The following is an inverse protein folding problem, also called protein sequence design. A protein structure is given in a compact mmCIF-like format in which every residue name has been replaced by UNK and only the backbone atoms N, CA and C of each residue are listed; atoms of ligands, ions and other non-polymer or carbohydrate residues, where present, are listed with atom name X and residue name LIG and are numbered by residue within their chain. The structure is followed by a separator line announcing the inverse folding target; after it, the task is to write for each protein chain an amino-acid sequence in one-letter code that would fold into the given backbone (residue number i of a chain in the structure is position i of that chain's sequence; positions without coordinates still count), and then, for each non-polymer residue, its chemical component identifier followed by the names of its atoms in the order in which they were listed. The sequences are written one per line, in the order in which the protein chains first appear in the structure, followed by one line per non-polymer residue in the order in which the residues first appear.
data_IF_910708098432
#
_entry.id   IF_910708098432
#
_cell.length_a   1.000
_cell.length_b   1.000
_cell.length_c   1.000
_cell.angle_alpha   90.00
_cell.angle_beta   90.00
_cell.angle_gamma   90.00
#
_symmetry.space_group_name_H-M   'P 1'
#
loop_
_entity.id
_entity.type
_entity.pdbx_description
1 polymer ?
#
# COMPACT_ATOMS: atom_id res chain seq x y z
N UNK A 1 21.70 3.43 -28.80
CA UNK A 1 22.76 2.85 -29.64
C UNK A 1 23.70 3.78 -28.68
N UNK A 2 24.87 3.05 -28.20
CA UNK A 2 26.09 2.51 -28.03
C UNK A 2 26.28 1.83 -27.04
N UNK A 3 26.31 0.80 -27.38
CA UNK A 3 26.83 -0.83 -26.50
C UNK A 3 28.48 -0.65 -26.21
N UNK A 4 28.79 -0.17 -24.99
CA UNK A 4 30.44 -0.31 -24.56
C UNK A 4 30.18 -1.64 -24.42
N UNK A 5 31.06 -1.98 -25.32
CA UNK A 5 32.06 -3.52 -25.31
C UNK A 5 33.14 -3.22 -24.04
N UNK A 6 33.04 -3.69 -23.67
CA UNK A 6 33.88 -4.38 -22.52
C UNK A 6 34.92 -5.26 -22.43
N UNK A 7 35.85 -4.83 -23.85
CA UNK A 7 36.89 -5.40 -23.93
C UNK A 7 38.21 -5.08 -23.78
N UNK A 8 39.64 -6.06 -22.94
CA UNK A 8 40.92 -5.24 -22.83
C UNK A 8 41.52 -5.96 -23.49
N UNK A 9 42.84 -5.80 -23.73
CA UNK A 9 43.84 -6.50 -24.63
C UNK A 9 43.86 -8.09 -24.51
N UNK A 10 43.54 -8.47 -23.34
CA UNK A 10 43.44 -10.21 -22.33
C UNK A 10 42.49 -10.41 -22.77
N UNK A 11 41.31 -10.08 -23.48
CA UNK A 11 39.96 -11.27 -23.38
C UNK A 11 38.35 -10.00 -22.50
N UNK A 12 37.61 -10.33 -22.70
CA UNK A 12 36.27 -9.99 -21.89
C UNK A 12 36.46 -9.90 -20.30
N UNK A 13 36.24 -8.50 -19.92
CA UNK A 13 36.17 -8.43 -18.41
C UNK A 13 35.40 -8.79 -17.22
N UNK A 14 35.99 -9.90 -16.60
CA UNK A 14 35.14 -10.47 -15.88
C UNK A 14 34.71 -9.15 -14.95
N UNK A 15 32.65 -9.17 -14.44
CA UNK A 15 32.35 -8.50 -13.91
C UNK A 15 32.48 -8.45 -12.52
N UNK A 16 33.70 -7.04 -12.23
CA UNK A 16 34.05 -6.86 -10.84
C UNK A 16 32.65 -6.41 -10.31
N UNK A 17 32.07 -7.17 -9.36
CA UNK A 17 30.79 -6.59 -8.38
C UNK A 17 31.30 -5.85 -7.75
N UNK A 18 31.59 -4.19 -8.39
CA UNK A 18 31.92 -3.34 -7.07
C UNK A 18 31.08 -3.03 -5.86
N UNK A 19 31.55 -3.89 -5.03
CA UNK A 19 30.89 -3.66 -3.41
C UNK A 19 30.21 -2.43 -3.72
N UNK A 20 28.94 -2.63 -3.50
CA UNK A 20 27.42 -1.45 -3.35
C UNK A 20 28.06 -0.90 -1.99
N UNK A 21 28.27 0.45 -1.91
CA UNK A 21 28.71 1.55 -0.76
C UNK A 21 27.20 1.56 -0.49
N UNK A 22 27.12 0.86 0.99
CA UNK A 22 26.18 1.75 2.15
C UNK A 22 26.19 2.86 2.68
N UNK A 23 25.13 3.41 2.98
CA UNK A 23 25.44 4.49 3.86
C UNK A 23 26.67 4.78 5.06
N UNK A 24 26.26 3.19 5.43
CA UNK A 24 27.24 3.26 6.62
C UNK A 24 28.76 3.00 6.18
N UNK A 25 29.27 2.52 5.02
CA UNK A 25 30.49 2.49 4.14
C UNK A 25 30.50 4.05 3.81
N UNK A 26 29.63 4.93 3.71
CA UNK A 26 29.91 6.18 3.52
C UNK A 26 30.53 6.86 4.67
N UNK A 27 29.35 6.27 5.73
CA UNK A 27 30.28 7.05 7.32
C UNK A 27 31.38 6.53 8.01
N UNK A 28 31.95 5.72 7.00
CA UNK A 28 33.46 5.31 7.88
C UNK A 28 33.45 4.54 8.91
N UNK A 29 32.09 3.98 8.91
CA UNK A 29 32.23 3.03 10.71
C UNK A 29 32.29 2.20 10.10
N UNK A 30 33.64 1.36 11.35
CA UNK A 30 34.35 0.25 11.69
C UNK A 30 32.91 -0.70 12.61
N UNK A 31 32.87 -2.00 12.36
CA UNK A 31 32.17 -2.55 12.57
C UNK A 31 33.12 -3.33 13.78
N UNK A 32 34.75 -3.40 13.79
CA UNK A 32 35.59 -3.85 14.91
C UNK A 32 35.76 -2.87 15.84
N UNK A 33 35.27 -1.82 15.76
CA UNK A 33 35.22 -0.94 16.65
C UNK A 33 34.17 -0.74 17.67
N UNK A 34 33.89 -0.81 18.97
CA UNK A 34 32.57 -1.08 19.79
C UNK A 34 31.89 0.52 19.81
N UNK A 35 32.52 1.27 19.54
CA UNK A 35 31.62 2.84 19.67
C UNK A 35 30.95 2.72 18.09
N UNK A 36 31.60 2.44 16.71
CA UNK A 36 31.16 2.24 15.55
C UNK A 36 29.78 1.28 15.57
N UNK A 37 30.33 0.19 16.15
CA UNK A 37 29.45 -0.72 15.99
C UNK A 37 28.00 -1.08 16.76
N UNK A 38 28.21 -0.04 17.94
CA UNK A 38 27.02 0.23 18.65
C UNK A 38 25.80 1.30 18.18
N UNK A 39 26.88 2.14 17.16
CA UNK A 39 25.82 3.31 16.44
C UNK A 39 25.11 2.36 14.96
N UNK A 40 26.15 1.50 14.59
CA UNK A 40 25.49 0.49 13.32
C UNK A 40 24.48 -0.14 14.28
N UNK A 41 24.49 -0.77 15.23
CA UNK A 41 23.71 -1.57 15.96
C UNK A 41 22.21 -0.77 16.11
N UNK A 42 22.44 0.90 16.93
CA UNK A 42 21.47 1.74 16.81
C UNK A 42 20.91 1.84 15.82
N UNK A 43 21.53 2.30 14.55
CA UNK A 43 20.89 2.82 13.11
C UNK A 43 19.96 1.35 12.79
N UNK A 44 20.21 0.11 13.14
CA UNK A 44 19.59 -1.25 12.49
C UNK A 44 18.27 -1.21 13.34
N UNK A 45 18.23 -1.27 14.52
CA UNK A 45 17.73 -0.77 15.87
C UNK A 45 16.08 0.08 15.42
N UNK A 46 16.86 1.27 14.77
CA UNK A 46 15.58 2.00 14.81
C UNK A 46 15.03 1.94 13.59
N UNK A 47 15.43 1.31 12.40
CA UNK A 47 14.08 0.37 11.97
C UNK A 47 12.94 -0.48 12.17
N UNK A 48 11.96 0.44 11.75
CA UNK A 48 10.63 -0.40 12.75
C UNK A 48 9.59 -1.32 11.35
N UNK A 49 9.99 -2.57 11.73
CA UNK A 49 9.25 -3.22 10.19
C UNK A 49 7.69 -2.65 9.98
N UNK A 50 6.95 -2.68 11.46
CA UNK A 50 5.51 -2.32 11.69
C UNK A 50 5.30 -1.29 10.88
N UNK A 51 5.87 -0.14 11.47
CA UNK A 51 5.53 0.80 10.71
C UNK A 51 5.95 1.18 9.24
N UNK A 52 7.14 0.25 8.79
CA UNK A 52 7.45 0.85 7.47
C UNK A 52 6.51 -0.03 6.48
N UNK A 53 6.21 -0.75 6.61
CA UNK A 53 4.75 -1.83 6.40
C UNK A 53 4.08 -0.83 6.21
N UNK A 54 3.40 -0.09 7.36
CA UNK A 54 1.94 0.67 6.87
C UNK A 54 2.60 1.64 6.29
N UNK A 55 3.72 2.44 6.69
CA UNK A 55 3.90 3.54 5.14
C UNK A 55 3.87 2.89 3.48
N UNK A 56 4.48 2.18 3.58
CA UNK A 56 4.01 1.10 2.19
C UNK A 56 3.08 1.25 1.76
N UNK A 57 2.20 0.59 2.50
CA UNK A 57 0.51 0.07 2.42
C UNK A 57 -0.30 1.46 1.89
N UNK A 58 0.30 2.53 2.57
CA UNK A 58 -0.31 4.05 2.47
C UNK A 58 0.17 4.74 0.94
N UNK A 59 1.79 4.25 0.90
CA UNK A 59 1.77 4.79 -0.17
C UNK A 59 1.40 4.51 -1.76
N UNK A 60 1.41 2.84 -1.77
CA UNK A 60 1.04 2.12 -2.70
C UNK A 60 -0.84 2.32 -2.95
N UNK A 61 -1.17 2.64 -1.54
CA UNK A 61 -2.89 2.95 -1.76
C UNK A 61 -2.95 4.67 -2.46
N UNK A 62 -2.57 5.22 -1.96
CA UNK A 62 -2.40 6.70 -2.13
C UNK A 62 -2.28 6.98 -3.51
N UNK A 63 -0.72 6.36 -3.72
CA UNK A 63 -0.26 7.22 -5.30
C UNK A 63 -0.68 6.33 -6.09
N UNK A 64 -1.47 5.19 -6.40
CA UNK A 64 -1.97 3.96 -7.23
C UNK A 64 -0.85 3.51 -7.70
N UNK A 65 0.01 2.83 -7.16
CA UNK A 65 0.93 2.53 -7.01
C UNK A 65 1.22 1.05 -7.84
N UNK A 66 1.37 0.66 -9.07
CA UNK A 66 1.23 -0.98 -9.50
C UNK A 66 1.96 -2.17 -8.35
N UNK A 67 1.74 -3.27 -7.91
CA UNK A 67 2.21 -4.11 -7.09
C UNK A 67 3.25 -4.76 -7.18
N UNK A 68 3.73 -4.81 -8.67
CA UNK A 68 4.73 -5.54 -9.11
C UNK A 68 6.14 -4.23 -8.63
N UNK A 69 5.96 -3.09 -8.63
CA UNK A 69 7.38 -1.74 -8.77
C UNK A 69 7.69 -2.44 -7.39
N UNK A 70 7.06 -2.70 -6.20
CA UNK A 70 7.78 -3.19 -4.68
C UNK A 70 8.93 -4.41 -5.40
N UNK A 71 8.60 -5.09 -6.73
CA UNK A 71 9.86 -6.41 -6.49
C UNK A 71 10.69 -5.86 -7.83
N UNK A 72 10.76 -4.61 -8.41
CA UNK A 72 11.44 -3.94 -9.42
C UNK A 72 13.01 -3.77 -8.50
N UNK A 73 14.09 -4.35 -9.17
CA UNK A 73 15.34 -4.43 -8.91
C UNK A 73 15.92 -2.92 -8.41
N UNK A 74 15.84 -2.02 -9.36
CA UNK A 74 16.01 -0.44 -8.68
C UNK A 74 15.09 -0.04 -7.59
N UNK A 75 14.27 -0.66 -7.42
CA UNK A 75 13.62 -0.52 -5.89
C UNK A 75 13.83 -0.86 -4.48
N UNK A 76 14.52 -2.07 -4.91
CA UNK A 76 14.99 -2.82 -3.92
C UNK A 76 16.71 -2.18 -3.53
N UNK A 77 17.29 -1.63 -4.33
CA UNK A 77 18.71 -1.08 -4.54
C UNK A 77 18.52 -0.03 -4.07
N UNK A 78 17.49 0.96 -4.35
CA UNK A 78 17.30 2.31 -3.69
C UNK A 78 16.74 1.88 -1.86
N UNK A 79 16.64 1.34 -1.78
CA UNK A 79 15.47 0.94 -0.54
C UNK A 79 16.86 0.49 0.73
N UNK A 80 17.38 -0.68 0.00
CA UNK A 80 18.58 -0.99 0.40
C UNK A 80 19.96 -0.19 0.83
N UNK A 81 20.06 0.74 -0.47
CA UNK A 81 20.93 1.74 -0.16
C UNK A 81 20.65 2.96 1.49
N UNK A 82 19.26 3.23 1.22
CA UNK A 82 18.55 3.90 2.22
C UNK A 82 18.79 3.33 4.00
N UNK A 83 18.55 1.94 4.07
CA UNK A 83 18.84 0.96 5.43
C UNK A 83 19.12 -0.30 4.80
N UNK A 84 20.05 -0.48 5.11
CA UNK A 84 20.25 -1.86 4.96
C UNK A 84 19.04 -3.57 5.55
N UNK A 85 19.05 -2.13 6.90
CA UNK A 85 17.76 -3.35 7.44
C UNK A 85 16.37 -3.72 6.73
N UNK A 86 16.47 -2.83 6.09
CA UNK A 86 15.01 -3.37 4.85
C UNK A 86 14.91 -4.63 4.40
N UNK A 87 16.29 -4.96 3.82
CA UNK A 87 16.61 -5.86 3.05
C UNK A 87 16.87 -7.46 3.66
N UNK A 88 17.49 -6.81 4.90
CA UNK A 88 18.44 -8.10 6.28
C UNK A 88 17.32 -8.75 6.91
N UNK A 89 16.03 -7.88 7.04
CA UNK A 89 14.58 -7.97 7.51
C UNK A 89 13.74 -8.93 6.80
N UNK A 90 14.00 -8.96 5.36
CA UNK A 90 12.66 -9.36 4.67
C UNK A 90 11.60 -8.11 4.51
N UNK A 91 11.59 -6.67 4.77
CA UNK A 91 10.41 -6.34 4.99
C UNK A 91 10.23 -5.81 3.42
N UNK A 92 10.66 -5.91 2.47
CA UNK A 92 10.27 -5.70 1.13
C UNK A 92 9.13 -6.82 0.61
N UNK A 93 8.16 -6.40 0.23
CA UNK A 93 7.21 -7.28 -0.01
C UNK A 93 7.30 -7.55 -1.50
N UNK A 94 6.40 -8.82 -1.91
CA UNK A 94 6.05 -9.06 -3.24
C UNK A 94 4.55 -8.43 -3.41
N UNK A 95 4.33 -8.55 -4.82
CA UNK A 95 2.64 -8.49 -5.18
C UNK A 95 1.46 -8.77 -4.45
N UNK A 96 1.98 -10.30 -4.05
CA UNK A 96 1.27 -10.76 -3.60
C UNK A 96 0.72 -10.35 -1.74
N UNK A 97 2.02 -10.36 -1.10
CA UNK A 97 2.38 -9.67 -0.12
C UNK A 97 1.46 -8.35 0.33
N UNK A 98 2.11 -7.38 -0.61
CA UNK A 98 1.47 -6.17 -0.57
C UNK A 98 -0.33 -6.23 -0.66
N UNK A 99 -0.68 -7.19 -1.74
CA UNK A 99 -1.70 -6.74 -1.50
C UNK A 99 -2.77 -7.88 -0.70
N UNK A 100 -2.03 -8.73 0.38
CA UNK A 100 -2.71 -9.10 1.63
C UNK A 100 -2.43 -8.33 2.50
N UNK A 101 -1.03 -7.65 2.80
CA UNK A 101 -1.15 -6.22 3.60
C UNK A 101 -1.77 -5.17 2.99
N UNK A 102 -2.34 -4.71 2.45
CA UNK A 102 -3.70 -3.86 2.08
C UNK A 102 -5.12 -4.58 2.68
N UNK A 103 -5.09 -5.79 1.79
CA UNK A 103 -6.56 -6.05 2.34
C UNK A 103 -6.64 -6.36 4.05
N UNK A 104 -5.82 -6.61 4.77
CA UNK A 104 -5.71 -6.67 6.11
C UNK A 104 -5.71 -5.48 6.73
N UNK A 105 -5.07 -4.11 6.07
CA UNK A 105 -5.56 -2.72 6.21
C UNK A 105 -6.95 -2.48 6.20
N UNK A 106 -7.45 -2.59 5.14
CA UNK A 106 -8.89 -2.47 4.95
C UNK A 106 -9.94 -3.16 5.71
N UNK A 107 -9.94 -4.47 6.64
CA UNK A 107 -10.74 -5.64 6.87
C UNK A 107 -10.55 -4.53 9.04
N UNK A 108 -8.94 -4.27 9.13
CA UNK A 108 -8.96 -3.45 10.36
C UNK A 108 -9.45 -2.15 10.85
N UNK A 109 -9.40 -1.66 9.26
CA UNK A 109 -10.41 0.04 9.35
C UNK A 109 -11.96 -0.06 9.06
N UNK A 110 -12.24 -1.32 8.48
CA UNK A 110 -14.05 -1.74 8.70
C UNK A 110 -14.65 -1.03 9.58
N UNK A 111 -14.26 -1.81 10.65
CA UNK A 111 -15.00 -1.93 11.98
C UNK A 111 -14.54 -0.31 12.43
N UNK A 112 -13.65 0.57 12.06
CA UNK A 112 -13.65 1.85 12.47
C UNK A 112 -14.80 3.01 12.01
N UNK A 113 -15.06 2.29 10.36
CA UNK A 113 -15.70 3.37 9.65
C UNK A 113 -16.94 2.81 9.97
N UNK A 114 -17.66 1.68 10.28
CA UNK A 114 -18.58 1.38 10.85
C UNK A 114 -19.15 1.72 12.25
N UNK A 115 -18.23 1.99 12.85
CA UNK A 115 -18.24 2.76 14.38
C UNK A 115 -18.64 4.56 14.49
N UNK A 116 -18.13 4.85 13.40
CA UNK A 116 -18.11 6.05 12.40
C UNK A 116 -19.31 6.61 12.19
N UNK A 117 -20.05 5.68 11.41
CA UNK A 117 -21.11 5.66 10.70
C UNK A 117 -22.41 5.36 11.50
N UNK A 118 -21.72 4.97 12.80
CA UNK A 118 -22.87 4.59 13.80
C UNK A 118 -22.80 5.71 14.98
N UNK A 119 -22.21 6.47 15.05
CA UNK A 119 -22.04 7.63 15.67
C UNK A 119 -22.60 9.15 14.98
N UNK A 120 -22.43 9.07 14.12
CA UNK A 120 -23.15 10.07 12.82
C UNK A 120 -24.58 10.80 13.10
N UNK A 121 -23.60 12.47 13.44
CA UNK A 121 -24.92 13.17 14.33
C UNK A 121 -26.20 13.54 13.60
N UNK A 122 -26.62 12.91 12.56
CA UNK A 122 -27.17 12.90 11.90
C UNK A 122 -27.98 11.89 10.20
N UNK A 123 -28.72 12.00 9.69
CA UNK A 123 -29.07 11.17 8.14
C UNK A 123 -27.66 10.78 7.31
N UNK A 124 -27.57 9.61 7.27
CA UNK A 124 -26.46 9.36 6.07
C UNK A 124 -27.08 9.50 4.66
N UNK A 125 -26.49 10.53 3.55
CA UNK A 125 -26.41 10.65 2.06
C UNK A 125 -25.99 9.86 1.77
N UNK A 126 -26.46 8.91 1.02
CA UNK A 126 -25.72 7.55 0.24
C UNK A 126 -25.60 8.19 -1.94
N UNK A 127 -24.62 8.24 -2.11
CA UNK A 127 -24.56 8.08 -3.23
C UNK A 127 -23.69 7.20 -3.86
N UNK A 128 -24.51 6.48 -5.29
CA UNK A 128 -24.20 5.35 -5.92
C UNK A 128 -23.96 5.56 -7.43
N UNK A 129 -23.08 5.23 -8.37
CA UNK A 129 -22.58 5.28 -9.90
C UNK A 129 -22.37 3.98 -9.82
N UNK A 130 -22.87 3.75 -11.26
CA UNK A 130 -22.87 2.31 -11.84
C UNK A 130 -21.69 2.56 -13.24
N UNK A 131 -20.98 1.80 -13.50
CA UNK A 131 -20.63 1.93 -14.60
C UNK A 131 -19.20 0.42 -15.46
N UNK A 132 -19.55 0.55 -16.38
CA UNK A 132 -18.83 -0.46 -17.38
C UNK A 132 -16.76 -0.48 -17.15
N UNK A 133 -15.87 -0.60 -17.16
CA UNK A 133 -14.93 -0.33 -17.34
C UNK A 133 -14.34 -0.81 -18.62
N UNK A 134 -12.90 -0.80 -18.89
CA UNK A 134 -12.67 -0.73 -20.56
C UNK A 134 -12.48 -2.52 -20.55
N UNK A 135 -12.09 -3.08 -19.47
CA UNK A 135 -12.52 -4.55 -19.79
C UNK A 135 -13.84 -5.41 -19.70
N UNK A 136 -14.36 -4.73 -19.74
CA UNK A 136 -16.38 -5.45 -19.79
C UNK A 136 -16.32 -5.26 -18.53
N UNK A 137 -16.01 -5.14 -17.29
CA UNK A 137 -16.53 -5.54 -16.30
C UNK A 137 -17.25 -3.73 -15.32
N UNK A 138 -18.08 -4.72 -15.33
CA UNK A 138 -19.05 -3.69 -14.22
C UNK A 138 -19.19 -3.08 -12.93
N UNK A 139 -19.10 -1.97 -12.45
CA UNK A 139 -18.84 -2.12 -11.22
C UNK A 139 -20.03 -0.66 -10.57
N UNK A 140 -20.09 -1.26 -9.25
CA UNK A 140 -21.09 -0.27 -8.54
C UNK A 140 -19.96 -0.06 -7.77
N UNK A 141 -19.81 2.06 -7.00
CA UNK A 141 -19.14 2.59 -6.30
C UNK A 141 -20.44 2.77 -5.48
N UNK A 142 -20.09 2.80 -4.29
CA UNK A 142 -21.16 3.14 -3.31
C UNK A 142 -20.60 4.30 -1.83
N UNK A 143 -20.97 5.27 -2.37
CA UNK A 143 -20.35 6.34 -1.23
C UNK A 143 -21.17 7.11 -0.01
N UNK A 144 -20.52 7.08 1.23
CA UNK A 144 -21.47 7.65 2.23
C UNK A 144 -21.06 8.95 2.71
N UNK A 145 -21.60 10.56 2.89
CA UNK A 145 -21.57 11.32 3.45
C UNK A 145 -22.48 11.59 4.50
N UNK A 146 -21.81 12.40 5.61
CA UNK A 146 -22.47 12.09 7.10
C UNK A 146 -21.65 12.91 7.40
N UNK A 147 -22.21 13.76 8.95
CA UNK A 147 -21.32 14.87 9.84
C UNK A 147 -21.33 13.35 11.06
N UNK A 148 -19.88 13.52 11.27
CA UNK A 148 -19.54 12.78 12.69
C UNK A 148 -19.98 13.48 13.75
N UNK A 149 -19.25 12.63 15.03
CA UNK A 149 -19.58 13.11 16.64
C UNK A 149 -18.72 13.92 16.50
N UNK A 150 -17.36 14.81 15.66
CA UNK A 150 -16.84 15.61 16.05
C UNK A 150 -17.36 17.28 14.76
N UNK A 151 -18.58 16.48 14.84
CA UNK A 151 -19.13 18.03 13.75
C UNK A 151 -18.38 18.03 12.50
N UNK A 152 -17.57 17.18 12.12
CA UNK A 152 -16.63 17.37 10.69
C UNK A 152 -17.46 16.37 9.81
N UNK A 153 -17.47 16.88 8.65
CA UNK A 153 -18.23 16.55 6.92
C UNK A 153 -17.17 15.50 7.04
N UNK A 154 -17.82 14.39 6.57
CA UNK A 154 -17.00 13.15 6.28
C UNK A 154 -17.35 12.38 5.11
N UNK A 155 -16.90 11.78 4.49
CA UNK A 155 -16.94 10.77 2.64
C UNK A 155 -16.57 9.93 2.64
N UNK A 156 -16.94 8.31 2.71
CA UNK A 156 -16.14 7.62 2.64
C UNK A 156 -16.88 6.35 1.74
N UNK A 157 -15.87 5.57 0.67
CA UNK A 157 -16.34 4.85 -0.20
C UNK A 157 -16.78 3.62 0.58
N UNK A 158 -17.78 2.74 0.77
CA UNK A 158 -18.16 1.61 1.22
C UNK A 158 -18.23 0.64 0.90
N UNK A 159 -17.95 0.40 -0.55
CA UNK A 159 -18.11 -0.55 -1.80
C UNK A 159 -17.38 -0.27 -3.09
N UNK A 160 -16.88 -1.49 -3.79
CA UNK A 160 -16.65 -1.06 -4.94
C UNK A 160 -16.80 -2.63 -5.72
N UNK A 161 -18.64 -3.12 -5.76
CA UNK A 161 -18.77 -4.33 -5.77
C UNK A 161 -18.59 -4.43 -7.78
N UNK A 162 -18.17 -5.50 -8.38
CA UNK A 162 -18.94 -6.14 -9.65
C UNK A 162 -19.87 -6.33 -9.50
N UNK A 163 -21.06 -5.43 -10.84
CA UNK A 163 -22.22 -6.20 -11.24
C UNK A 163 -22.27 -6.98 -12.03
N UNK A 164 -22.84 -7.97 -11.52
CA UNK A 164 -22.99 -9.24 -12.84
C UNK A 164 -24.17 -9.26 -13.69
N UNK A 165 -24.43 -9.35 -14.09
CA UNK A 165 -25.78 -9.44 -15.22
C UNK A 165 -26.11 -7.80 -15.57
N UNK A 166 -27.37 -7.52 -15.95
CA UNK A 166 -28.28 -6.75 -16.48
C UNK A 166 -27.94 -5.53 -15.12
N UNK A 167 -27.94 -4.33 -15.77
CA UNK A 167 -27.99 -3.52 -14.82
C UNK A 167 -29.46 -2.61 -14.50
N UNK A 168 -29.68 -3.77 -14.10
CA UNK A 168 -31.71 -3.36 -14.03
C UNK A 168 -31.52 -2.42 -12.69
N UNK A 169 -32.03 -1.45 -12.00
CA UNK A 169 -32.61 -1.27 -10.77
C UNK A 169 -32.50 -2.15 -9.60
N UNK A 170 -33.69 -3.25 -9.80
CA UNK A 170 -33.30 -4.10 -8.61
C UNK A 170 -32.12 -4.48 -8.72
N UNK A 171 -30.91 -4.99 -9.45
CA UNK A 171 -30.24 -5.80 -9.42
C UNK A 171 -29.29 -4.76 -8.51
N UNK A 172 -29.34 -3.25 -9.20
CA UNK A 172 -28.25 -2.18 -8.53
C UNK A 172 -29.07 -2.32 -7.02
N UNK A 173 -30.33 -2.02 -6.81
CA UNK A 173 -30.58 -2.15 -4.96
C UNK A 173 -30.33 -3.21 -4.29
N UNK A 174 -30.36 -4.43 -4.82
CA UNK A 174 -29.94 -5.87 -4.46
C UNK A 174 -28.31 -5.19 -3.59
N UNK A 175 -27.21 -5.00 -4.63
CA UNK A 175 -26.17 -4.68 -4.39
C UNK A 175 -26.02 -3.42 -3.24
N UNK A 176 -26.79 -2.04 -3.69
CA UNK A 176 -26.91 -1.45 -2.57
C UNK A 176 -27.04 -2.30 -0.88
N UNK A 177 -28.27 -2.59 -0.75
CA UNK A 177 -28.35 -3.25 0.29
C UNK A 177 -27.44 -4.23 0.96
N UNK A 178 -26.86 -4.87 0.30
CA UNK A 178 -26.15 -5.99 0.66
C UNK A 178 -25.17 -4.84 1.05
N UNK A 179 -24.78 -3.70 0.78
CA UNK A 179 -23.38 -3.21 0.94
C UNK A 179 -24.15 -2.50 2.89
N UNK A 180 -25.22 -1.53 2.54
CA UNK A 180 -25.88 -0.84 3.70
C UNK A 180 -26.01 -1.84 4.95
N UNK A 181 -26.30 -3.32 4.60
CA UNK A 181 -26.59 -4.45 5.43
C UNK A 181 -24.83 -4.70 6.12
N UNK A 182 -24.54 -5.07 5.94
CA UNK A 182 -22.83 -5.40 5.50
C UNK A 182 -22.17 -4.46 6.87
N UNK A 183 -22.81 -2.93 6.62
CA UNK A 183 -21.91 -1.59 7.86
C UNK A 183 -23.14 -1.55 9.08
N UNK A 184 -24.94 -1.80 8.58
CA UNK A 184 -25.39 -1.76 9.70
C UNK A 184 -25.82 -0.71 10.10
N UNK A 185 -26.19 0.32 8.67
CA UNK A 185 -26.70 1.61 8.86
C UNK A 185 -27.97 1.66 7.72
N UNK A 186 -28.54 1.10 8.23
CA UNK A 186 -30.06 0.71 7.77
C UNK A 186 -31.37 1.79 8.03
N UNK A 187 -31.21 1.93 9.43
CA UNK A 187 -32.25 3.07 10.41
C UNK A 187 -31.41 4.67 10.30
N UNK A 188 -30.42 4.63 9.19
CA UNK A 188 -29.98 5.89 9.50
C UNK A 188 -29.86 6.45 8.13
N UNK A 189 -30.48 6.47 7.72
CA UNK A 189 -30.45 6.94 5.71
C UNK A 189 -31.00 7.51 5.94
#
# INVERSE_FOLDING_TARGET
MEDVYRINRDGPMSPQRKKQRTLSDMADLDCHRPKDQAVMNAFIASFDPVRFQHLLVRWVACDNVPFNKLESQYFRELMGYANSAIIDSGSLPTHTTIREWIVRSFNRHKGVVTEKLGRSLGRINISFDAWSSRKFTSLLGLAVHFLDDEGKFRTFLLGLPQIKGRHSGENLADRVNEIIHEYGVEDRI
#
